data_IF_203290400706
#
_entry.id   IF_203290400706
#
_cell.length_a   1.000
_cell.length_b   1.000
_cell.length_c   1.000
_cell.angle_alpha   90.00
_cell.angle_beta   90.00
_cell.angle_gamma   90.00
#
_symmetry.space_group_name_H-M   'P 1'
#
loop_
_entity.id
_entity.type
_entity.pdbx_description
1 polymer ?
#
# COMPACT_ATOMS: atom_id res chain seq x y z
N UNK A 1 14.87 18.17 -2.22
CA UNK A 1 13.89 18.20 -3.01
C UNK A 1 13.35 16.25 -3.06
N UNK A 2 14.71 15.68 -3.30
CA UNK A 2 14.11 14.05 -3.07
C UNK A 2 13.41 13.53 -1.81
N UNK A 3 13.70 14.38 -0.71
CA UNK A 3 12.87 13.95 0.46
C UNK A 3 11.35 14.72 0.33
N UNK A 4 10.67 15.62 -0.37
CA UNK A 4 9.62 16.07 -0.59
C UNK A 4 8.86 15.41 -1.90
N UNK A 5 9.88 14.45 -3.02
CA UNK A 5 9.11 13.82 -3.91
C UNK A 5 9.39 12.28 -3.37
N UNK A 6 9.66 11.99 -2.51
CA UNK A 6 9.44 10.58 -1.22
C UNK A 6 8.42 10.70 -1.06
N UNK A 7 8.11 11.90 0.43
CA UNK A 7 6.85 11.78 0.77
C UNK A 7 5.52 11.93 0.12
N UNK A 8 5.64 12.55 -1.16
CA UNK A 8 4.79 13.00 -2.30
C UNK A 8 4.37 11.37 -2.94
N UNK A 9 5.39 10.60 -3.07
CA UNK A 9 5.11 9.46 -3.63
C UNK A 9 4.34 8.33 -2.92
N UNK A 10 5.11 8.24 -1.18
CA UNK A 10 4.79 7.30 -0.15
C UNK A 10 3.44 8.00 0.27
N UNK A 11 2.48 9.10 0.13
CA UNK A 11 1.15 9.49 0.22
C UNK A 11 0.84 8.77 -0.99
N UNK A 12 1.06 8.88 -2.02
CA UNK A 12 0.05 8.70 -3.15
C UNK A 12 -0.03 6.76 -3.19
N UNK A 13 0.81 6.35 -2.55
CA UNK A 13 1.19 4.76 -2.41
C UNK A 13 0.11 4.77 -0.96
N UNK A 14 0.08 5.34 -0.03
CA UNK A 14 -0.97 4.99 0.85
C UNK A 14 -2.45 5.26 0.76
N UNK A 15 -2.46 6.63 -0.65
CA UNK A 15 -3.84 6.68 -1.24
C UNK A 15 -4.73 5.78 -2.04
N UNK A 16 -4.28 4.52 -1.57
CA UNK A 16 -5.18 3.42 -2.62
C UNK A 16 -3.81 3.37 -3.87
N UNK A 17 -2.47 3.48 -3.66
CA UNK A 17 -1.98 3.20 -4.79
C UNK A 17 -1.80 3.43 -6.09
N UNK A 18 -1.77 4.65 -5.91
CA UNK A 18 -2.37 5.31 -7.34
C UNK A 18 -1.22 5.65 -8.14
N UNK A 19 -0.83 5.74 -9.46
CA UNK A 19 -0.30 6.04 -10.18
C UNK A 19 -0.02 7.75 -10.64
N UNK A 20 1.38 7.98 -10.49
CA UNK A 20 1.15 9.72 -10.52
C UNK A 20 1.79 9.82 -12.06
N UNK A 21 1.44 10.26 -12.96
CA UNK A 21 2.04 10.97 -14.10
C UNK A 21 3.58 11.92 -13.25
N UNK A 22 4.77 12.58 -14.28
CA UNK A 22 5.62 13.32 -13.83
C UNK A 22 5.06 14.81 -13.59
N UNK A 23 4.21 15.09 -14.31
CA UNK A 23 3.44 16.55 -14.14
C UNK A 23 2.50 16.26 -12.97
N UNK A 24 1.86 15.51 -12.50
CA UNK A 24 1.28 15.17 -11.75
C UNK A 24 2.11 15.28 -10.47
N UNK A 25 3.52 14.79 -10.30
CA UNK A 25 4.04 14.51 -9.40
C UNK A 25 5.01 16.58 -8.58
N UNK A 26 4.69 16.77 -9.80
CA UNK A 26 5.34 17.93 -10.00
C UNK A 26 4.52 19.16 -9.07
N UNK A 27 3.86 18.82 -9.71
CA UNK A 27 2.18 19.81 -8.96
C UNK A 27 2.16 19.85 -7.28
N UNK A 28 1.97 18.15 -7.15
CA UNK A 28 2.00 17.94 -5.83
C UNK A 28 3.18 18.33 -4.71
N UNK A 29 4.65 18.79 -5.37
CA UNK A 29 5.46 18.89 -4.81
C UNK A 29 4.99 20.72 -4.66
N UNK A 30 4.84 21.08 -3.16
CA UNK A 30 4.40 22.05 -2.69
C UNK A 30 5.49 23.01 -2.75
N UNK A 31 5.59 24.04 -4.08
CA UNK A 31 6.32 24.57 -4.80
C UNK A 31 6.52 24.52 -6.31
N UNK A 32 5.91 23.54 -6.74
CA UNK A 32 6.68 23.81 -8.02
C UNK A 32 8.10 23.33 -8.73
N UNK A 33 7.77 21.88 -8.70
CA UNK A 33 9.29 21.32 -9.38
C UNK A 33 9.56 22.12 -10.27
N UNK A 34 10.58 22.54 -10.93
CA UNK A 34 11.49 23.86 -11.89
C UNK A 34 11.17 22.20 -12.68
N UNK A 35 10.78 22.92 -14.38
CA UNK A 35 11.27 21.87 -15.30
C UNK A 35 12.70 21.29 -15.41
N UNK A 36 12.81 20.17 -14.57
CA UNK A 36 13.89 19.47 -14.88
C UNK A 36 14.10 18.65 -16.35
N UNK A 37 15.67 18.75 -16.50
CA UNK A 37 16.11 17.98 -18.06
C UNK A 37 15.36 16.81 -17.24
N UNK A 38 15.82 15.74 -18.51
CA UNK A 38 14.79 14.25 -18.30
C UNK A 38 15.85 13.64 -17.56
N UNK A 39 17.21 13.61 -17.27
CA UNK A 39 18.32 12.98 -16.80
C UNK A 39 18.15 13.47 -15.52
N UNK A 40 18.10 14.58 -15.05
CA UNK A 40 17.91 15.21 -13.52
C UNK A 40 16.50 14.85 -12.99
N UNK A 41 15.45 14.57 -13.70
CA UNK A 41 14.54 13.84 -13.50
C UNK A 41 14.83 11.90 -12.97
N UNK A 42 15.41 11.43 -13.62
CA UNK A 42 16.18 10.28 -13.63
C UNK A 42 17.09 10.25 -12.23
N UNK A 43 17.91 11.76 -11.92
CA UNK A 43 19.23 11.76 -10.84
C UNK A 43 17.97 11.50 -9.86
N UNK A 44 16.82 12.56 -9.66
CA UNK A 44 15.44 12.51 -8.83
C UNK A 44 15.10 11.76 -8.24
N UNK A 45 14.64 10.67 -9.02
CA UNK A 45 13.91 9.61 -8.82
C UNK A 45 14.79 8.52 -8.41
N UNK A 46 16.19 8.51 -8.18
CA UNK A 46 17.36 7.89 -8.01
C UNK A 46 17.24 8.20 -6.38
N UNK A 47 17.65 9.83 -6.32
CA UNK A 47 17.81 9.90 -4.91
C UNK A 47 16.50 9.78 -4.03
N UNK A 48 15.39 9.98 -4.43
CA UNK A 48 13.60 9.31 -3.64
C UNK A 48 14.72 7.49 -3.49
N UNK A 49 14.73 6.68 -4.10
CA UNK A 49 15.22 5.54 -4.27
C UNK A 49 16.33 4.99 -3.15
N UNK A 50 17.49 6.09 -3.03
CA UNK A 50 18.36 5.58 -2.27
C UNK A 50 18.61 5.24 -0.80
N UNK A 51 17.88 5.33 -0.02
CA UNK A 51 17.24 4.28 1.05
C UNK A 51 16.03 3.19 0.98
N UNK A 52 15.59 3.41 0.01
CA UNK A 52 14.83 2.07 0.19
C UNK A 52 15.72 0.60 -0.04
N UNK A 53 15.17 -0.37 1.24
CA UNK A 53 16.08 -1.26 1.35
C UNK A 53 15.98 -2.58 0.15
N UNK A 54 16.96 -2.95 -0.09
CA UNK A 54 17.05 -3.93 -1.17
C UNK A 54 16.37 -4.85 -0.64
N UNK A 55 15.48 -5.22 -1.77
CA UNK A 55 14.49 -6.40 -2.06
C UNK A 55 13.05 -5.48 -1.58
N UNK A 56 13.22 -4.39 -1.40
CA UNK A 56 11.78 -3.92 -1.19
C UNK A 56 11.45 -2.73 -2.89
N UNK A 57 10.11 -3.58 -3.14
CA UNK A 57 9.81 -2.30 -4.50
C UNK A 57 10.21 -1.08 -4.34
N UNK A 58 10.73 -0.42 -5.48
CA UNK A 58 11.28 1.21 -5.52
C UNK A 58 9.62 2.07 -5.69
N UNK A 59 9.97 3.19 -4.71
CA UNK A 59 8.75 4.41 -4.73
C UNK A 59 8.53 4.59 -6.28
N UNK A 60 9.71 4.93 -6.97
CA UNK A 60 9.88 5.65 -8.14
C UNK A 60 8.88 4.85 -9.34
N UNK A 61 9.01 3.48 -9.26
CA UNK A 61 7.71 2.66 -9.38
C UNK A 61 6.61 3.48 -9.82
N UNK A 62 5.88 4.05 -8.94
CA UNK A 62 4.53 4.54 -9.29
C UNK A 62 4.57 6.17 -9.78
N UNK A 63 6.02 6.53 -10.85
CA UNK A 63 5.77 6.97 -11.92
C UNK A 63 5.60 6.50 -12.85
N UNK A 64 4.62 6.75 -13.28
CA UNK A 64 4.08 6.49 -15.02
C UNK A 64 4.08 7.38 -15.81
N UNK A 65 3.79 6.93 -17.04
CA UNK A 65 3.54 7.21 -18.20
C UNK A 65 2.31 8.06 -18.59
N UNK A 66 2.00 9.19 -18.92
CA UNK A 66 0.21 9.89 -19.17
C UNK A 66 -0.70 9.13 -19.14
N UNK A 67 -0.18 7.65 -20.17
CA UNK A 67 -1.17 6.49 -20.46
C UNK A 67 -1.38 5.58 -19.34
N UNK A 68 -0.84 5.63 -18.06
CA UNK A 68 -0.82 4.60 -16.99
C UNK A 68 0.21 3.25 -17.40
N UNK A 69 0.94 3.79 -18.67
CA UNK A 69 2.19 2.87 -18.88
C UNK A 69 3.51 2.85 -18.16
N UNK A 70 4.36 2.30 -18.53
CA UNK A 70 5.48 2.16 -17.99
C UNK A 70 6.53 3.28 -17.98
N UNK A 71 6.91 4.29 -17.49
CA UNK A 71 7.67 5.39 -17.45
C UNK A 71 8.81 4.79 -18.22
N UNK A 72 9.69 5.84 -19.16
CA UNK A 72 11.10 5.68 -19.84
C UNK A 72 11.73 5.76 -18.74
N UNK A 73 12.18 6.81 -17.65
CA UNK A 73 12.93 6.42 -16.52
C UNK A 73 13.15 5.19 -15.43
N UNK A 74 12.03 4.50 -15.33
CA UNK A 74 11.79 3.43 -14.39
C UNK A 74 13.67 2.72 -14.78
N UNK A 75 13.68 2.33 -16.21
CA UNK A 75 15.10 1.15 -16.31
C UNK A 75 15.97 2.03 -15.75
N UNK A 76 16.32 3.14 -16.01
CA UNK A 76 17.62 4.25 -15.24
C UNK A 76 17.88 3.99 -14.19
N UNK A 77 16.37 4.30 -13.25
CA UNK A 77 16.36 4.27 -12.22
C UNK A 77 16.77 2.79 -11.46
N UNK A 78 16.48 1.74 -11.69
CA UNK A 78 16.69 0.62 -11.45
C UNK A 78 18.47 0.18 -11.71
N UNK A 79 18.47 0.91 -13.11
CA UNK A 79 20.18 0.37 -13.47
C UNK A 79 20.80 1.45 -12.15
N UNK A 80 20.52 2.44 -12.52
CA UNK A 80 21.33 3.31 -11.16
C UNK A 80 21.29 2.91 -9.88
N UNK A 81 20.48 1.83 -9.42
CA UNK A 81 20.39 1.72 -7.46
C UNK A 81 21.13 -0.12 -7.62
N UNK A 82 21.56 -0.45 -9.19
CA UNK A 82 22.20 -1.63 -8.95
C UNK A 82 21.45 -2.56 -9.00
N UNK A 83 19.91 -2.86 -9.57
CA UNK A 83 18.86 -3.50 -9.83
C UNK A 83 19.33 -4.26 -11.37
N UNK A 84 19.30 -5.63 -10.72
CA UNK A 84 19.71 -5.98 -12.32
C UNK A 84 18.64 -6.37 -13.51
N UNK A 85 19.63 -6.32 -14.57
CA UNK A 85 18.86 -5.69 -16.51
C UNK A 85 18.02 -6.90 -16.30
N UNK A 86 16.85 -6.04 -16.64
CA UNK A 86 15.64 -6.58 -17.19
C UNK A 86 16.04 -6.16 -19.21
N UNK A 87 15.52 -7.64 -19.80
CA UNK A 87 15.40 -7.38 -21.24
C UNK A 87 14.12 -6.44 -21.66
N UNK A 88 14.27 -5.59 -22.39
CA UNK A 88 13.26 -4.82 -23.11
C UNK A 88 12.30 -5.60 -23.02
N UNK A 89 11.68 -6.66 -23.87
CA UNK A 89 10.94 -7.82 -23.60
C UNK A 89 9.67 -7.73 -22.69
N UNK A 90 10.70 -7.84 -21.46
CA UNK A 90 10.00 -7.96 -20.01
C UNK A 90 9.53 -7.04 -19.29
N UNK A 91 10.58 -6.16 -19.78
CA UNK A 91 10.30 -4.68 -18.76
C UNK A 91 9.30 -4.48 -18.42
N UNK A 92 8.23 -3.79 -18.93
CA UNK A 92 6.71 -3.78 -18.73
C UNK A 92 6.12 -4.42 -18.15
N UNK A 93 6.03 -5.83 -18.02
CA UNK A 93 5.75 -6.96 -17.22
C UNK A 93 6.07 -6.64 -15.72
N UNK A 94 7.42 -6.94 -15.78
CA UNK A 94 8.32 -6.62 -14.52
C UNK A 94 8.00 -5.30 -14.04
N UNK A 95 7.56 -4.42 -14.80
CA UNK A 95 7.11 -3.01 -13.96
C UNK A 95 5.87 -3.27 -13.05
N UNK A 96 4.62 -3.61 -13.63
CA UNK A 96 3.55 -3.99 -13.32
C UNK A 96 3.35 -5.02 -12.31
N UNK A 97 4.89 -5.70 -12.25
CA UNK A 97 4.94 -6.58 -11.51
C UNK A 97 5.13 -5.72 -9.59
N UNK A 98 6.04 -5.09 -9.80
CA UNK A 98 6.71 -4.16 -9.18
C UNK A 98 5.36 -2.80 -8.66
N UNK A 99 4.79 -2.59 -9.51
CA UNK A 99 3.28 -1.72 -8.72
C UNK A 99 2.69 -2.50 -7.80
N UNK A 100 2.10 -3.58 -8.05
CA UNK A 100 1.11 -4.48 -7.23
C UNK A 100 1.96 -4.99 -5.87
N UNK A 101 3.85 -5.15 -5.97
CA UNK A 101 4.35 -5.37 -4.85
C UNK A 101 4.28 -4.14 -3.99
N UNK A 102 4.25 -2.62 -4.71
CA UNK A 102 4.39 -1.26 -4.15
C UNK A 102 3.40 -1.02 -3.26
N UNK A 103 2.34 -1.71 -4.13
CA UNK A 103 0.65 -1.50 -3.06
C UNK A 103 0.46 -2.40 -2.04
N UNK A 104 0.65 -4.10 -2.41
CA UNK A 104 0.87 -4.55 -1.75
C UNK A 104 1.55 -4.07 0.00
N UNK A 105 2.50 -3.70 -0.32
CA UNK A 105 3.93 -3.56 0.55
C UNK A 105 2.93 -1.94 1.15
N UNK A 106 2.26 -0.65 1.08
CA UNK A 106 1.58 -0.08 1.39
C UNK A 106 -0.01 -0.22 2.19
N UNK A 107 -0.32 -1.15 1.79
CA UNK A 107 -1.17 -1.85 1.94
C UNK A 107 -1.75 -3.05 2.80
N UNK A 108 -0.54 -3.16 3.01
CA UNK A 108 -0.14 -4.68 3.89
C UNK A 108 -1.08 -4.11 5.58
N UNK A 109 -2.18 -4.23 5.92
CA UNK A 109 -2.50 -4.29 7.27
C UNK A 109 -1.29 -4.00 8.52
N UNK A 110 -0.67 -3.26 8.83
CA UNK A 110 0.00 -2.55 9.84
C UNK A 110 0.01 -4.45 10.97
N UNK A 111 0.69 -4.56 10.82
CA UNK A 111 0.56 -6.41 11.68
C UNK A 111 0.98 -5.78 13.34
N UNK A 112 1.46 -4.41 13.48
CA UNK A 112 1.57 -3.85 14.73
C UNK A 112 -0.05 -3.06 15.11
N UNK A 113 -1.02 -2.96 14.35
CA UNK A 113 -2.00 -2.12 15.05
C UNK A 113 -3.27 -3.58 15.35
N UNK A 114 -3.17 -5.00 15.07
CA UNK A 114 -3.52 -5.76 15.59
C UNK A 114 -2.66 -6.96 16.61
N UNK A 115 -2.36 -5.80 17.63
CA UNK A 115 -1.95 -6.91 18.94
C UNK A 115 -2.88 -6.16 19.54
N UNK A 116 -4.29 -6.48 19.67
CA UNK A 116 -4.99 -7.06 20.69
C UNK A 116 -4.40 -8.46 20.74
N UNK A 117 -4.59 -8.69 22.00
CA UNK A 117 -4.37 -10.25 22.43
C UNK A 117 -5.58 -10.93 21.91
N UNK A 118 -4.33 -11.98 20.83
CA UNK A 118 -5.50 -13.11 20.50
C UNK A 118 -4.77 -14.23 21.67
N UNK A 119 -5.98 -14.35 22.48
CA UNK A 119 -5.44 -15.66 23.24
C UNK A 119 -5.22 -16.70 22.59
N UNK A 120 -4.06 -17.18 21.54
CA UNK A 120 -4.11 -17.89 21.04
C UNK A 120 -4.60 -19.15 21.89
N UNK A 121 -5.46 -19.88 21.42
CA UNK A 121 -6.35 -21.47 22.01
C UNK A 121 -5.54 -21.75 23.04
N UNK A 122 -6.10 -21.05 24.19
CA UNK A 122 -5.10 -21.37 25.88
C UNK A 122 -6.48 -23.16 25.70
N UNK A 123 -5.91 -24.42 26.24
CA UNK A 123 -6.13 -25.37 26.19
C UNK A 123 -6.95 -25.13 27.66
N UNK A 124 -8.21 -26.03 27.63
CA UNK A 124 -8.92 -25.78 28.78
C UNK A 124 -8.11 -25.85 30.36
N UNK A 125 -7.33 -26.15 30.32
CA UNK A 125 -6.80 -26.14 31.68
C UNK A 125 -6.20 -24.66 32.03
N UNK A 126 -5.63 -24.01 30.89
CA UNK A 126 -5.59 -22.43 31.05
C UNK A 126 -6.60 -21.62 31.35
N UNK A 127 -8.04 -21.90 30.66
CA UNK A 127 -8.82 -21.02 31.33
C UNK A 127 -9.28 -21.28 32.41
N UNK A 128 -8.81 -22.29 32.70
CA UNK A 128 -9.59 -22.15 34.51
C UNK A 128 -8.54 -21.25 35.45
N UNK A 129 -7.26 -21.30 35.03
CA UNK A 129 -6.50 -20.58 35.80
C UNK A 129 -6.49 -19.43 35.63
N UNK A 130 -6.84 -18.82 34.32
CA UNK A 130 -7.51 -17.19 34.24
C UNK A 130 -8.46 -17.16 34.39
N UNK A 131 -9.58 -17.37 34.79
CA UNK A 131 -10.71 -17.44 35.84
C UNK A 131 -10.18 -17.18 37.26
N UNK A 132 -9.65 -17.74 37.87
CA UNK A 132 -9.26 -17.56 39.23
C UNK A 132 -8.16 -16.51 38.78
N UNK A 133 -7.68 -15.52 38.96
CA UNK A 133 -6.65 -14.73 38.53
C UNK A 133 -7.81 -13.20 38.17
N UNK A 134 -8.83 -13.46 37.18
CA UNK A 134 -9.14 -12.11 37.32
C UNK A 134 -10.18 -11.11 38.39
N UNK A 135 -9.41 -10.72 38.98
CA UNK A 135 -10.35 -9.37 39.75
C UNK A 135 -11.06 -8.53 38.87
N UNK A 136 -12.16 -8.07 39.20
CA UNK A 136 -12.98 -7.34 38.59
C UNK A 136 -12.83 -6.04 38.18
N UNK A 137 -11.79 -5.74 37.26
CA UNK A 137 -11.99 -4.49 36.56
C UNK A 137 -13.24 -3.93 35.84
N UNK A 138 -13.44 -2.42 36.27
CA UNK A 138 -14.56 -1.77 36.14
C UNK A 138 -14.67 -1.78 34.92
N UNK A 139 -16.34 -1.53 33.88
CA UNK A 139 -16.63 -1.63 32.43
C UNK A 139 -17.04 -0.60 32.16
N UNK A 140 -16.05 0.89 32.76
CA UNK A 140 -17.10 2.19 31.96
C UNK A 140 -16.00 2.86 31.04
N UNK A 141 -14.79 2.49 30.51
CA UNK A 141 -13.70 3.14 29.72
C UNK A 141 -13.88 2.37 27.71
N UNK A 142 -15.03 2.12 27.70
CA UNK A 142 -14.76 1.99 26.10
C UNK A 142 -15.93 2.63 25.27
N UNK A 143 -15.28 4.62 24.66
CA UNK A 143 -16.08 5.00 23.94
C UNK A 143 -15.57 5.62 22.58
N UNK A 144 -15.89 4.58 21.39
CA UNK A 144 -15.88 5.07 20.37
C UNK A 144 -16.83 4.07 19.17
N UNK A 145 -17.28 4.30 18.64
CA UNK A 145 -18.40 3.81 18.19
C UNK A 145 -17.72 3.12 16.19
N UNK A 146 -17.39 1.65 16.07
CA UNK A 146 -17.74 1.00 14.89
C UNK A 146 -18.74 1.37 13.55
N UNK A 147 -19.12 2.20 13.43
CA UNK A 147 -20.12 2.22 12.32
C UNK A 147 -19.76 1.30 11.70
N UNK A 148 -20.19 0.16 11.53
CA UNK A 148 -20.05 -1.24 10.74
C UNK A 148 -21.57 -0.97 9.54
N UNK A 149 -21.41 -0.33 8.16
CA UNK A 149 -22.34 -0.58 7.11
C UNK A 149 -22.53 -1.54 6.68
N UNK A 150 -22.82 -2.52 7.18
CA UNK A 150 -23.58 -3.81 6.40
C UNK A 150 -24.89 -3.63 5.78
N UNK A 151 -25.37 -3.35 4.87
CA UNK A 151 -26.62 -2.74 4.42
C UNK A 151 -26.94 -4.43 3.69
N UNK A 152 -27.64 -5.21 4.42
CA UNK A 152 -28.81 -5.82 3.93
C UNK A 152 -28.77 -6.58 3.42
N UNK A 153 -28.52 -7.83 3.16
CA UNK A 153 -28.95 -9.10 2.71
C UNK A 153 -30.66 -8.76 2.24
N UNK A 154 -30.62 -8.89 1.06
CA UNK A 154 -31.82 -9.32 0.13
C UNK A 154 -31.82 -10.63 -0.84
N UNK A 155 -31.76 -11.60 -0.42
CA UNK A 155 -32.03 -13.25 -1.44
C UNK A 155 -33.53 -12.88 -0.73
N UNK A 156 -34.33 -13.49 -2.10
CA UNK A 156 -35.78 -14.30 -1.73
C UNK A 156 -35.78 -15.19 -3.35
N UNK A 157 -35.97 -16.22 -2.22
CA UNK A 157 -36.18 -17.32 -3.12
C UNK A 157 -37.36 -18.66 -2.87
N UNK A 158 -38.47 -19.29 -3.08
CA UNK A 158 -39.05 -18.87 -3.84
C UNK A 158 -40.75 -19.37 -3.11
N UNK A 159 -41.82 -19.17 -3.38
CA UNK A 159 -42.95 -19.87 -3.02
C UNK A 159 -43.47 -20.19 -4.05
N UNK A 160 -43.53 -21.67 -4.25
CA UNK A 160 -44.14 -22.60 -5.23
C UNK A 160 -45.84 -22.84 -4.88
N UNK A 161 -46.73 -22.59 -5.59
CA UNK A 161 -48.18 -23.09 -6.07
C UNK A 161 -48.40 -23.17 -7.48
N UNK A 162 -48.55 -23.97 -8.55
CA UNK A 162 -49.11 -25.34 -8.34
C UNK A 162 -50.50 -24.46 -8.57
N UNK A 163 -51.74 -24.49 -9.60
CA UNK A 163 -51.69 -25.47 -10.57
C UNK A 163 -52.78 -25.30 -11.46
N UNK A 164 -53.65 -25.70 -12.71
CA UNK A 164 -53.83 -24.92 -13.81
C UNK A 164 -54.63 -24.00 -14.25
#
# INVERSE_FOLDING_TARGET
>A
MAAIARDVLKDAARSGGSLLTWGELRLRMAGGLPHLHPDDQGELLVAVDQETPVGEPLLSTFVASSDASLHWLYRHVRFSLGGERIPEPDLPAHWATEVLRLRQHFNAPRANACLPACPVMLTPLQQTISRLLAHPADPTRCRSPCVSQYILLRSPAPIVRASP
#
